data_IF_406706114399
#
_entry.id   IF_406706114399
#
_cell.length_a   1.000
_cell.length_b   1.000
_cell.length_c   1.000
_cell.angle_alpha   90.00
_cell.angle_beta   90.00
_cell.angle_gamma   90.00
#
_symmetry.space_group_name_H-M   'P 1'
#
loop_
_entity.id
_entity.type
_entity.pdbx_description
1 polymer ?
#
# COMPACT_ATOMS: atom_id res chain seq x y z
N UNK A 1 -2.68 -17.66 3.02
CA UNK A 1 -3.43 -16.30 3.01
C UNK A 1 -3.79 -16.24 1.35
N UNK A 2 -3.03 -15.38 0.83
CA UNK A 2 -3.61 -14.57 -0.63
C UNK A 2 -4.92 -16.12 -1.40
N UNK A 3 -4.78 -17.59 -1.38
CA UNK A 3 -5.16 -18.51 -1.99
C UNK A 3 -6.74 -18.78 -0.79
N UNK A 4 -6.60 -18.25 0.22
CA UNK A 4 -7.93 -18.42 1.43
C UNK A 4 -9.05 -17.46 0.94
N UNK A 5 -7.83 -16.20 0.94
CA UNK A 5 -9.23 -14.92 0.40
C UNK A 5 -9.61 -15.04 -1.09
N UNK A 6 -9.01 -15.55 -1.55
CA UNK A 6 -9.59 -15.62 -3.31
C UNK A 6 -10.53 -16.57 -3.18
N UNK A 7 -10.92 -17.74 -2.18
CA UNK A 7 -12.03 -18.55 -1.87
C UNK A 7 -13.37 -17.78 -1.96
N UNK A 8 -13.18 -17.02 -1.06
CA UNK A 8 -14.21 -15.57 -0.73
C UNK A 8 -14.11 -14.63 -1.66
N UNK A 9 -13.81 -14.66 -2.63
CA UNK A 9 -13.86 -13.40 -3.72
C UNK A 9 -12.94 -12.00 -3.48
N UNK A 10 -12.21 -12.45 -3.09
CA UNK A 10 -10.77 -10.98 -2.05
C UNK A 10 -9.60 -11.17 -3.32
N UNK A 11 -9.42 -10.86 -3.81
CA UNK A 11 -8.21 -10.34 -4.45
C UNK A 11 -6.98 -9.42 -3.90
N UNK A 12 -6.22 -10.16 -3.46
CA UNK A 12 -4.78 -9.15 -2.82
C UNK A 12 -3.67 -9.25 -3.91
N UNK A 13 -2.92 -8.16 -3.64
CA UNK A 13 -1.35 -8.00 -3.72
C UNK A 13 -0.66 -7.47 -2.58
N UNK A 14 0.57 -7.94 -2.96
CA UNK A 14 1.32 -7.60 -1.30
C UNK A 14 2.67 -6.39 -2.40
N UNK A 15 3.39 -5.53 -1.39
CA UNK A 15 4.60 -4.69 -1.65
C UNK A 15 5.56 -4.51 -0.30
N UNK A 16 6.35 -5.11 -1.03
CA UNK A 16 7.75 -4.64 0.25
C UNK A 16 8.55 -3.87 0.03
N UNK A 17 8.53 -2.32 0.82
CA UNK A 17 9.01 -0.95 0.64
C UNK A 17 10.68 -0.98 1.72
N UNK A 18 11.28 -0.88 1.82
CA UNK A 18 12.43 -0.02 2.59
C UNK A 18 13.17 1.10 2.08
N UNK A 19 13.44 1.77 3.00
CA UNK A 19 14.67 3.34 3.04
C UNK A 19 13.61 4.55 3.57
N UNK A 20 14.66 5.58 2.69
CA UNK A 20 14.18 7.19 3.30
C UNK A 20 12.70 7.32 2.48
N UNK A 21 11.75 7.83 3.77
CA UNK A 21 10.06 7.63 3.47
C UNK A 21 10.12 9.15 2.02
N UNK A 22 10.64 9.98 2.43
CA UNK A 22 10.14 11.21 1.63
C UNK A 22 10.34 11.05 0.17
N UNK A 23 11.88 10.42 -0.72
CA UNK A 23 12.45 10.23 -1.95
C UNK A 23 11.26 8.95 -2.48
N UNK A 24 10.81 8.04 -1.62
CA UNK A 24 10.16 6.77 -1.70
C UNK A 24 8.88 6.83 -2.05
N UNK A 25 8.24 8.01 -1.45
CA UNK A 25 6.87 8.07 -1.68
C UNK A 25 6.20 7.43 -2.92
N UNK A 26 6.94 8.17 -4.22
CA UNK A 26 6.10 8.05 -5.53
C UNK A 26 6.61 6.42 -6.08
N UNK A 27 7.54 5.81 -5.42
CA UNK A 27 7.94 4.35 -6.05
C UNK A 27 7.23 3.69 -5.04
N UNK A 28 6.90 4.10 -3.93
CA UNK A 28 5.96 3.31 -3.30
C UNK A 28 4.40 3.29 -3.88
N UNK A 29 4.30 4.52 -4.27
CA UNK A 29 2.88 4.28 -5.00
C UNK A 29 2.42 3.45 -6.42
N UNK A 30 3.80 3.67 -7.31
CA UNK A 30 3.88 2.84 -8.82
C UNK A 30 4.22 1.52 -8.25
N UNK A 31 4.51 1.48 -6.66
CA UNK A 31 5.17 -0.57 -7.00
C UNK A 31 3.68 -0.90 -6.67
N UNK A 32 2.74 -0.43 -6.04
CA UNK A 32 1.49 -0.85 -5.48
C UNK A 32 0.51 -1.10 -6.85
N UNK A 33 0.94 -0.14 -7.45
CA UNK A 33 -0.10 -0.35 -8.87
C UNK A 33 0.18 -1.09 -9.52
N UNK A 34 1.68 -1.02 -9.98
CA UNK A 34 2.19 -2.63 -10.57
C UNK A 34 2.13 -3.54 -10.38
N UNK A 35 2.20 -3.76 -8.56
CA UNK A 35 2.14 -5.12 -8.37
C UNK A 35 0.56 -5.51 -8.37
N UNK A 36 -0.28 -4.48 -8.13
CA UNK A 36 -1.60 -4.76 -8.07
C UNK A 36 -2.28 -5.04 -9.46
N UNK A 37 -1.83 -4.72 -10.27
CA UNK A 37 -1.85 -5.53 -11.80
C UNK A 37 -1.51 -6.83 -12.05
N UNK A 38 -0.19 -6.72 -11.49
CA UNK A 38 0.43 -8.14 -11.88
C UNK A 38 -0.23 -9.23 -10.76
N UNK A 39 -1.19 -8.75 -10.26
CA UNK A 39 -1.58 -9.75 -9.18
C UNK A 39 -3.06 -9.85 -9.79
N UNK A 40 -3.52 -9.36 -10.35
CA UNK A 40 -4.63 -9.19 -11.23
C UNK A 40 -5.91 -8.88 -10.11
N UNK A 41 -5.41 -8.14 -9.39
CA UNK A 41 -6.15 -7.27 -8.16
C UNK A 41 -6.89 -6.14 -8.92
N UNK A 42 -6.28 -5.78 -10.18
CA UNK A 42 -6.53 -4.50 -10.52
C UNK A 42 -6.40 -5.28 -12.43
N UNK A 43 -7.40 -4.46 -13.10
CA UNK A 43 -7.39 -4.39 -14.53
C UNK A 43 -5.93 -3.07 -15.20
N UNK A 44 -5.61 -2.93 -16.04
CA UNK A 44 -4.80 -2.00 -16.70
C UNK A 44 -6.26 -1.13 -17.30
N UNK A 45 -6.54 -0.12 -16.85
CA UNK A 45 -7.04 0.86 -16.92
C UNK A 45 -6.98 1.75 -16.00
N UNK A 46 -7.48 2.93 -16.46
CA UNK A 46 -6.66 4.67 -15.73
C UNK A 46 -7.38 4.18 -14.61
N UNK A 47 -8.66 3.92 -14.31
CA UNK A 47 -9.42 4.37 -12.89
C UNK A 47 -8.96 3.54 -11.66
N UNK A 48 -9.01 2.63 -12.36
CA UNK A 48 -8.26 1.48 -11.22
C UNK A 48 -6.78 1.58 -10.75
N UNK A 49 -6.22 2.06 -11.50
CA UNK A 49 -5.05 2.81 -11.42
C UNK A 49 -5.02 4.01 -10.71
N UNK A 50 -5.47 4.66 -11.24
CA UNK A 50 -5.74 5.99 -10.43
C UNK A 50 -6.43 5.47 -9.06
N UNK A 51 -7.12 4.71 -8.60
CA UNK A 51 -7.98 4.01 -7.48
C UNK A 51 -6.85 3.40 -6.40
N UNK A 52 -6.20 2.66 -6.84
CA UNK A 52 -4.72 2.43 -5.89
C UNK A 52 -3.40 3.38 -5.79
N UNK A 53 -3.61 3.87 -6.47
CA UNK A 53 -2.42 4.97 -5.87
C UNK A 53 -3.08 5.96 -5.40
N UNK A 54 -4.50 6.26 -5.34
CA UNK A 54 -5.44 7.49 -4.39
C UNK A 54 -5.40 7.29 -3.32
N UNK A 55 -5.52 5.24 -2.76
CA UNK A 55 -5.93 4.66 -1.54
C UNK A 55 -4.50 4.43 -1.17
N UNK A 56 -3.32 4.16 -1.78
CA UNK A 56 -1.95 4.22 -1.19
C UNK A 56 -1.37 5.41 -0.61
N UNK A 57 -1.72 6.81 -1.64
CA UNK A 57 -1.47 7.94 -0.91
C UNK A 57 -1.70 8.52 0.12
N UNK A 58 -3.57 8.21 0.66
CA UNK A 58 -4.02 8.36 1.92
C UNK A 58 -3.68 7.32 2.88
N UNK A 59 -3.40 6.13 2.46
CA UNK A 59 -2.92 5.61 3.74
C UNK A 59 -1.40 6.05 3.99
N UNK A 60 -0.60 6.70 3.00
CA UNK A 60 1.17 7.53 3.49
C UNK A 60 0.34 8.63 4.21
N UNK A 61 -0.35 9.24 4.08
CA UNK A 61 -0.53 10.31 4.52
C UNK A 61 -0.73 10.59 5.77
N UNK A 62 -1.50 9.70 6.52
CA UNK A 62 -1.15 9.03 7.96
C UNK A 62 -0.11 9.06 8.67
N UNK A 63 0.74 8.23 7.48
CA UNK A 63 1.98 8.11 8.56
C UNK A 63 3.43 8.80 8.43
N UNK A 64 2.74 9.91 7.56
CA UNK A 64 3.76 11.10 6.90
C UNK A 64 3.90 11.61 8.70
N UNK A 65 3.45 12.31 9.08
CA UNK A 65 3.95 13.19 10.55
C UNK A 65 5.32 12.11 11.38
N UNK A 66 5.19 10.57 11.24
CA UNK A 66 6.14 10.13 12.38
C UNK A 66 7.07 9.73 11.44
N UNK A 67 7.28 9.47 9.92
CA UNK A 67 8.24 8.98 9.29
C UNK A 67 9.02 10.05 8.17
N UNK A 68 8.46 11.41 8.72
CA UNK A 68 9.25 12.57 7.98
C UNK A 68 10.76 12.75 7.96
N UNK A 69 11.70 12.48 7.12
CA UNK A 69 13.16 13.00 7.44
C UNK A 69 13.44 11.15 7.97
N UNK A 70 12.61 10.17 8.22
CA UNK A 70 13.40 8.93 8.68
C UNK A 70 13.25 7.61 7.63
N UNK A 71 13.87 6.70 7.77
CA UNK A 71 13.88 5.54 7.51
C UNK A 71 12.74 4.80 7.60
N UNK A 72 12.11 4.30 6.82
CA UNK A 72 10.93 3.24 7.00
C UNK A 72 10.90 1.75 6.39
N UNK A 73 10.77 0.68 6.82
CA UNK A 73 10.29 -0.60 6.16
C UNK A 73 9.32 -1.53 6.51
N UNK A 74 9.11 -2.03 5.62
CA UNK A 74 7.42 -3.05 5.96
C UNK A 74 6.74 -3.54 4.47
N UNK A 75 5.17 -3.52 4.82
CA UNK A 75 4.55 -3.85 4.03
C UNK A 75 3.46 -3.05 3.82
N UNK A 76 2.93 -2.92 2.07
CA UNK A 76 1.79 -2.46 2.19
C UNK A 76 0.34 -3.49 1.30
N UNK A 77 -0.72 -3.57 1.54
CA UNK A 77 -1.42 -4.66 1.34
C UNK A 77 -2.51 -3.47 0.49
N UNK A 78 -2.83 -4.51 -0.51
CA UNK A 78 -3.88 -4.32 -1.40
C UNK A 78 -4.87 -5.21 -1.60
N UNK A 79 -6.44 -4.82 -1.11
CA UNK A 79 -6.60 -5.93 -1.45
C UNK A 79 -8.06 -5.06 -1.90
N UNK A 80 -8.97 -6.21 -2.54
CA UNK A 80 -10.10 -5.79 -3.95
C UNK A 80 -11.41 -6.95 -3.76
N UNK A 81 -12.32 -6.13 -3.14
CA UNK A 81 -13.65 -7.39 -2.78
C UNK A 81 -14.71 -6.32 -3.83
N UNK A 82 -15.26 -7.28 -5.35
CA UNK A 82 -16.20 -6.26 -6.15
C UNK A 82 -15.24 -5.34 -6.11
N UNK A 83 -16.17 -4.13 -6.29
CA UNK A 83 -15.86 -2.71 -6.86
C UNK A 83 -14.92 -1.72 -5.08
N UNK A 84 -14.79 -2.67 -4.41
CA UNK A 84 -14.01 -1.61 -3.59
C UNK A 84 -12.30 -2.35 -3.63
N UNK A 85 -11.33 -1.18 -3.19
CA UNK A 85 -9.98 -0.91 -3.47
C UNK A 85 -9.85 -1.05 -2.29
N UNK A 86 -8.89 -1.87 -1.42
CA UNK A 86 -8.51 -1.26 -0.24
C UNK A 86 -6.84 -1.21 0.17
N UNK A 87 -6.23 -0.29 0.30
CA UNK A 87 -5.05 -0.49 0.50
C UNK A 87 -4.64 -0.62 2.23
N UNK A 88 -3.90 -0.99 2.96
CA UNK A 88 -3.17 -0.92 4.28
C UNK A 88 -1.76 -0.95 4.21
N UNK A 89 -1.21 0.11 4.64
CA UNK A 89 0.38 0.20 4.77
C UNK A 89 0.77 -0.11 6.45
N UNK A 90 2.08 -0.84 6.22
CA UNK A 90 2.61 -1.13 7.69
C UNK A 90 3.89 -1.28 7.73
N UNK A 91 4.65 0.02 8.44
CA UNK A 91 5.84 0.15 8.14
C UNK A 91 6.47 0.25 9.74
N UNK A 92 7.52 -0.41 10.09
CA UNK A 92 8.23 0.30 11.14
C UNK A 92 8.89 1.01 10.93
N UNK A 93 9.27 2.40 11.46
CA UNK A 93 10.13 3.49 11.96
C UNK A 93 11.15 3.77 12.30
N UNK A 94 12.42 3.48 11.73
CA UNK A 94 13.63 3.52 12.19
C UNK A 94 14.48 4.65 12.53
N UNK A 95 14.65 5.10 13.84
CA UNK A 95 15.64 6.35 14.53
C UNK A 95 16.79 5.25 15.46
N UNK A 96 17.89 5.34 15.10
CA UNK A 96 18.83 4.77 16.13
C UNK A 96 18.35 3.23 16.49
N UNK A 97 18.12 3.49 18.03
CA UNK A 97 17.55 2.18 18.58
C UNK A 97 15.72 1.88 18.97
N UNK A 98 15.29 3.26 18.49
CA UNK A 98 13.92 3.04 18.72
C UNK A 98 13.02 2.64 17.83
N UNK A 99 12.41 2.12 17.50
CA UNK A 99 11.74 1.05 16.75
C UNK A 99 10.29 1.61 16.68
N UNK A 100 9.62 2.73 15.79
CA UNK A 100 8.08 2.95 16.13
C UNK A 100 7.80 2.28 14.99
N UNK A 101 6.29 1.72 14.99
CA UNK A 101 5.27 1.81 14.10
C UNK A 101 4.50 2.06 13.95
N UNK A 102 3.97 1.99 12.56
CA UNK A 102 2.98 3.23 11.60
C UNK A 102 2.22 2.21 10.63
N UNK A 103 0.65 2.42 11.45
CA UNK A 103 -0.17 2.06 10.31
C UNK A 103 -0.93 2.69 9.73
N UNK A 104 -1.38 2.78 8.38
CA UNK A 104 -1.90 3.69 7.36
C UNK A 104 -3.26 3.03 6.91
N UNK A 105 -4.45 3.03 6.36
CA UNK A 105 -5.09 2.46 5.72
C UNK A 105 -5.78 3.72 4.63
N UNK A 106 -5.87 3.18 3.32
CA UNK A 106 -6.65 4.27 2.42
C UNK A 106 -7.70 3.16 1.47
N UNK A 107 -9.09 3.74 0.99
CA UNK A 107 -10.35 2.99 0.39
C UNK A 107 -10.57 3.61 -0.63
N UNK A 108 -10.78 2.97 -2.04
CA UNK A 108 -11.56 3.65 -3.14
C UNK A 108 -12.40 2.94 -3.41
N UNK A 109 -13.73 3.32 -4.28
CA UNK A 109 -14.77 2.62 -4.84
C UNK A 109 -14.65 3.18 -6.32
N UNK A 110 -14.47 1.93 -7.51
CA UNK A 110 -14.36 1.54 -8.35
C UNK A 110 -15.65 1.30 -9.40
#
# INVERSE_FOLDING_TARGET
MQSEYGKIGIRTAAVDYGGEFITSVMKIIERAVVSSKREGVITDNHVEEGAVAGATREALSQIMPKALGLNVGGKIGVARYKDHISVAVFFGIGLLHLNEVAIGLGHRVV
#
